data_IF_601689947369
#
_entry.id   IF_601689947369
#
_cell.length_a   1.000
_cell.length_b   1.000
_cell.length_c   1.000
_cell.angle_alpha   90.00
_cell.angle_beta   90.00
_cell.angle_gamma   90.00
#
_symmetry.space_group_name_H-M   'P 1'
#
loop_
_entity.id
_entity.type
_entity.pdbx_description
1 polymer ?
#
# COMPACT_ATOMS: atom_id res chain seq x y z
N UNK A 1 -0.72 9.96 -10.49
CA UNK A 1 -0.62 10.02 -11.77
C UNK A 1 -0.03 11.18 -12.85
N UNK A 2 -0.12 12.26 -11.97
CA UNK A 2 0.60 13.27 -12.57
C UNK A 2 1.48 13.30 -13.20
N UNK A 3 2.34 12.45 -12.90
CA UNK A 3 3.93 12.60 -13.12
C UNK A 3 3.84 11.63 -14.07
N UNK A 4 2.78 10.19 -14.31
CA UNK A 4 3.19 9.80 -15.88
C UNK A 4 2.97 10.27 -16.91
N UNK A 5 2.51 12.05 -16.63
CA UNK A 5 2.52 12.51 -18.15
C UNK A 5 3.36 13.36 -18.60
N UNK A 6 4.87 13.72 -17.42
CA UNK A 6 5.62 14.08 -17.49
C UNK A 6 6.42 13.35 -18.07
N UNK A 7 6.62 11.87 -18.57
CA UNK A 7 7.72 11.06 -18.82
C UNK A 7 7.98 11.69 -20.16
N UNK A 8 9.35 12.31 -20.49
CA UNK A 8 10.10 12.59 -21.84
C UNK A 8 9.62 11.28 -22.81
N UNK A 9 9.97 10.33 -22.82
CA UNK A 9 10.03 9.11 -23.59
C UNK A 9 8.78 8.27 -23.94
N UNK A 10 8.06 8.44 -22.82
CA UNK A 10 6.37 7.78 -22.45
C UNK A 10 5.31 8.06 -22.63
N UNK A 11 4.32 8.07 -23.71
CA UNK A 11 3.16 8.37 -23.59
C UNK A 11 2.21 7.61 -22.64
N UNK A 12 1.63 8.29 -22.05
CA UNK A 12 0.65 7.56 -20.79
C UNK A 12 -0.81 7.34 -21.35
N UNK A 13 -1.46 5.90 -21.79
CA UNK A 13 -2.77 5.95 -22.32
C UNK A 13 -3.60 5.39 -21.30
N UNK A 14 -5.01 5.29 -21.77
CA UNK A 14 -5.96 5.39 -21.09
C UNK A 14 -7.15 4.37 -22.15
N UNK A 15 -8.01 3.62 -21.71
CA UNK A 15 -8.94 3.47 -22.72
C UNK A 15 -10.44 4.48 -22.04
N UNK A 16 -10.58 5.22 -23.15
CA UNK A 16 -11.73 6.48 -22.63
C UNK A 16 -13.08 5.80 -22.01
N UNK A 17 -13.69 4.42 -22.07
CA UNK A 17 -14.59 3.53 -22.27
C UNK A 17 -14.47 3.03 -20.69
N UNK A 18 -13.27 3.03 -20.09
CA UNK A 18 -12.77 2.67 -18.85
C UNK A 18 -13.35 3.83 -18.06
N UNK A 19 -13.44 5.01 -18.52
CA UNK A 19 -13.40 6.09 -17.54
C UNK A 19 -14.84 6.39 -17.07
N UNK A 20 -15.00 7.11 -15.83
CA UNK A 20 -16.53 7.79 -15.22
C UNK A 20 -16.50 9.00 -16.24
N UNK A 21 -17.53 9.75 -16.26
CA UNK A 21 -17.96 11.22 -16.59
C UNK A 21 -17.74 11.93 -15.71
N UNK A 22 -17.87 11.40 -14.40
CA UNK A 22 -17.11 12.14 -13.43
C UNK A 22 -17.38 11.40 -11.91
N UNK A 23 -16.71 11.99 -10.86
CA UNK A 23 -16.49 11.15 -9.60
C UNK A 23 -18.42 11.77 -8.86
N UNK A 24 -18.40 10.04 -8.98
CA UNK A 24 -19.78 9.45 -8.41
C UNK A 24 -20.31 10.24 -7.09
N UNK A 25 -21.06 10.27 -6.45
CA UNK A 25 -21.79 10.81 -5.10
C UNK A 25 -21.19 9.86 -3.90
N UNK A 26 -19.98 9.76 -3.90
CA UNK A 26 -19.64 9.00 -2.88
C UNK A 26 -18.88 9.69 -1.86
N UNK A 27 -19.64 9.19 -0.30
CA UNK A 27 -19.18 10.08 1.08
C UNK A 27 -17.88 10.01 1.31
N UNK A 28 -17.38 11.06 0.89
CA UNK A 28 -16.13 11.52 0.73
C UNK A 28 -15.72 13.01 1.16
N UNK A 29 -14.78 13.13 2.26
CA UNK A 29 -14.20 14.35 2.46
C UNK A 29 -13.60 15.29 1.13
N UNK A 30 -14.46 16.45 1.58
CA UNK A 30 -14.18 17.74 0.23
C UNK A 30 -12.06 17.55 -0.19
N UNK A 31 -11.63 17.24 0.41
CA UNK A 31 -10.17 16.96 0.01
C UNK A 31 -10.09 15.70 -0.77
N UNK A 32 -10.56 14.71 -0.44
CA UNK A 32 -10.72 13.22 -1.32
C UNK A 32 -11.77 13.38 -2.41
N UNK A 33 -12.56 14.02 -2.76
CA UNK A 33 -13.17 14.25 -3.68
C UNK A 33 -12.55 14.91 -4.67
N UNK A 34 -11.73 16.79 -4.12
CA UNK A 34 -10.77 17.22 -5.59
C UNK A 34 -9.54 16.45 -5.91
N UNK A 35 -9.11 14.88 -4.67
CA UNK A 35 -7.83 14.13 -5.13
C UNK A 35 -8.18 13.53 -6.47
N UNK A 36 -9.61 13.29 -6.11
CA UNK A 36 -10.11 12.27 -7.42
C UNK A 36 -10.70 12.92 -8.35
N UNK A 37 -10.97 14.06 -8.86
CA UNK A 37 -11.16 14.87 -9.59
C UNK A 37 -10.32 15.05 -10.65
N UNK A 38 -9.23 15.54 -9.69
CA UNK A 38 -7.87 15.89 -10.74
C UNK A 38 -7.43 14.90 -10.97
N UNK A 39 -7.40 13.20 -10.21
CA UNK A 39 -7.13 12.32 -10.74
C UNK A 39 -7.48 11.72 -12.23
N UNK A 40 -8.87 11.71 -12.13
CA UNK A 40 -9.87 11.64 -13.40
C UNK A 40 -9.71 12.70 -14.51
N UNK A 41 -9.14 13.77 -14.23
CA UNK A 41 -9.14 15.06 -15.17
C UNK A 41 -7.56 14.01 -15.92
N UNK A 42 -6.56 14.13 -15.34
CA UNK A 42 -5.52 13.62 -15.67
C UNK A 42 -5.34 11.89 -16.61
N UNK A 43 -6.30 11.52 -16.10
CA UNK A 43 -6.79 10.10 -17.05
C UNK A 43 -7.12 10.50 -18.34
N UNK A 44 -8.32 11.21 -18.34
CA UNK A 44 -9.15 12.13 -19.43
C UNK A 44 -8.09 12.88 -19.92
N UNK A 45 -7.49 13.72 -19.94
CA UNK A 45 -5.87 13.86 -20.76
C UNK A 45 -5.36 12.80 -21.52
N UNK A 46 -4.80 11.77 -20.81
CA UNK A 46 -3.78 10.43 -21.07
C UNK A 46 -5.12 9.69 -22.22
N UNK A 47 -6.34 9.63 -22.06
CA UNK A 47 -7.28 9.56 -22.91
C UNK A 47 -7.02 10.15 -24.14
N UNK A 48 -6.68 11.56 -24.33
CA UNK A 48 -6.94 12.33 -25.74
C UNK A 48 -5.24 11.77 -26.41
N UNK A 49 -4.26 11.24 -25.28
CA UNK A 49 -3.23 10.93 -26.12
C UNK A 49 -3.26 9.64 -27.27
N UNK A 50 -2.15 9.44 -28.30
CA UNK A 50 -1.84 8.59 -29.14
C UNK A 50 -0.71 8.03 -28.74
N UNK A 51 -0.92 6.46 -29.33
CA UNK A 51 0.29 5.43 -28.90
C UNK A 51 1.70 6.18 -29.39
N UNK A 52 1.35 7.04 -30.86
CA UNK A 52 2.82 7.25 -31.68
C UNK A 52 3.30 8.60 -30.86
N UNK A 53 2.66 9.15 -30.00
CA UNK A 53 3.51 10.11 -29.76
C UNK A 53 4.76 10.33 -29.09
N UNK A 54 4.97 8.98 -28.76
CA UNK A 54 6.34 8.76 -27.85
C UNK A 54 6.70 7.26 -27.95
N UNK A 55 8.36 7.13 -28.14
CA UNK A 55 8.68 5.84 -28.27
C UNK A 55 8.05 4.72 -27.33
N UNK A 56 7.76 4.83 -26.67
CA UNK A 56 7.22 4.16 -25.29
C UNK A 56 6.04 4.58 -24.85
N UNK A 57 5.31 3.27 -24.21
CA UNK A 57 4.06 3.41 -24.00
C UNK A 57 3.76 2.98 -22.45
N UNK A 58 2.82 3.45 -22.22
CA UNK A 58 2.06 2.78 -20.69
C UNK A 58 0.82 2.74 -20.35
N UNK A 59 -0.06 1.85 -20.36
CA UNK A 59 -1.32 1.60 -20.26
C UNK A 59 -2.02 1.44 -19.13
N UNK A 60 -3.01 2.08 -18.92
CA UNK A 60 -3.54 2.14 -17.67
C UNK A 60 -4.89 0.89 -17.98
N UNK A 61 -4.93 0.07 -17.72
CA UNK A 61 -6.08 -1.09 -17.71
C UNK A 61 -7.18 -0.93 -16.35
N UNK A 62 -8.41 -0.64 -16.23
CA UNK A 62 -8.67 -0.67 -15.49
C UNK A 62 -9.97 -1.69 -15.77
N UNK A 63 -10.67 -1.91 -14.78
CA UNK A 63 -11.77 -3.23 -14.39
C UNK A 63 -10.86 -4.76 -15.04
N UNK A 64 -9.90 -4.69 -14.63
CA UNK A 64 -9.12 -6.14 -14.57
C UNK A 64 -8.10 -6.80 -13.46
N UNK A 65 -8.55 -7.62 -13.47
CA UNK A 65 -7.84 -8.91 -11.91
C UNK A 65 -6.97 -9.57 -12.86
N UNK A 66 -5.63 -9.54 -12.00
CA UNK A 66 -5.11 -11.03 -12.93
C UNK A 66 -4.84 -12.38 -12.32
N UNK A 67 -4.89 -13.16 -12.97
CA UNK A 67 -5.50 -14.31 -12.65
C UNK A 67 -4.25 -15.46 -12.51
N UNK A 68 -4.10 -15.21 -13.76
CA UNK A 68 -2.26 -16.13 -13.88
C UNK A 68 -1.33 -15.47 -14.69
N UNK A 69 0.10 -15.80 -14.36
CA UNK A 69 0.77 -15.27 -15.04
C UNK A 69 1.25 -16.59 -15.79
N UNK A 70 1.55 -16.34 -17.38
CA UNK A 70 1.58 -17.33 -18.80
C UNK A 70 3.27 -18.04 -18.61
N UNK A 71 3.70 -18.88 -19.07
CA UNK A 71 4.94 -18.90 -19.61
C UNK A 71 5.40 -20.05 -18.44
N UNK A 72 6.55 -20.56 -18.91
CA UNK A 72 7.56 -21.92 -18.33
C UNK A 72 8.48 -21.67 -17.73
N UNK A 73 9.88 -21.30 -18.43
CA UNK A 73 10.84 -20.95 -17.85
C UNK A 73 11.06 -19.30 -17.47
N UNK A 74 10.39 -18.47 -18.33
CA UNK A 74 10.05 -17.30 -17.88
C UNK A 74 8.84 -16.78 -18.14
N UNK A 75 8.63 -15.51 -18.25
CA UNK A 75 7.20 -14.93 -18.28
C UNK A 75 7.07 -14.74 -19.97
N UNK A 76 5.78 -15.12 -19.99
CA UNK A 76 5.13 -14.34 -21.64
C UNK A 76 4.33 -14.41 -21.48
N UNK A 77 3.73 -13.79 -20.77
CA UNK A 77 2.51 -13.05 -20.79
C UNK A 77 1.39 -13.18 -19.09
N UNK A 78 0.69 -12.29 -18.96
CA UNK A 78 -0.44 -12.00 -17.79
C UNK A 78 -2.00 -12.57 -18.38
N UNK A 79 -2.39 -13.91 -17.80
CA UNK A 79 -3.84 -13.47 -17.72
C UNK A 79 -4.71 -12.85 -16.96
N UNK A 80 -5.92 -11.85 -17.20
CA UNK A 80 -6.43 -11.32 -16.79
C UNK A 80 -7.71 -11.29 -16.51
N UNK A 81 -9.11 -11.42 -15.99
CA UNK A 81 -10.06 -11.17 -15.60
C UNK A 81 -11.04 -10.06 -15.84
N UNK A 82 -11.97 -9.62 -16.48
CA UNK A 82 -12.83 -8.38 -17.08
C UNK A 82 -13.48 -8.44 -15.58
N UNK A 83 -13.61 -7.07 -14.46
CA UNK A 83 -13.57 -6.81 -13.89
C UNK A 83 -14.93 -5.95 -14.20
N UNK A 84 -16.43 -5.66 -12.55
CA UNK A 84 -17.42 -4.78 -12.67
C UNK A 84 -17.15 -4.37 -11.29
N UNK A 85 -17.80 -3.45 -11.35
CA UNK A 85 -18.07 -2.76 -9.95
C UNK A 85 -20.06 -2.99 -9.40
N UNK A 86 -20.08 -3.51 -7.99
CA UNK A 86 -21.18 -4.05 -7.42
C UNK A 86 -20.88 -3.87 -6.38
N UNK A 87 -21.63 -3.37 -5.87
CA UNK A 87 -22.15 -2.86 -4.18
C UNK A 87 -20.62 -2.19 -3.59
N UNK A 88 -20.12 -1.58 -4.62
CA UNK A 88 -18.55 -1.20 -4.38
C UNK A 88 -17.35 -1.94 -3.82
N UNK A 89 -17.89 -3.20 -4.64
CA UNK A 89 -16.81 -3.92 -4.91
C UNK A 89 -16.19 -4.54 -6.04
N UNK A 90 -15.40 -4.79 -6.80
CA UNK A 90 -14.76 -5.47 -7.83
C UNK A 90 -15.20 -6.96 -8.09
N UNK A 91 -16.07 -7.19 -8.88
CA UNK A 91 -16.55 -8.67 -8.80
C UNK A 91 -16.23 -8.98 -10.11
N UNK A 92 -15.23 -10.09 -10.14
CA UNK A 92 -15.26 -10.94 -11.95
C UNK A 92 -16.42 -11.03 -12.89
N UNK A 93 -16.30 -10.97 -14.60
CA UNK A 93 -17.51 -11.27 -14.81
C UNK A 93 -17.20 -12.34 -15.84
N UNK A 94 -16.78 -12.90 -15.81
CA UNK A 94 -16.00 -14.76 -16.39
C UNK A 94 -15.20 -14.16 -17.90
N UNK A 95 -14.98 -13.00 -18.09
CA UNK A 95 -14.39 -12.96 -19.24
C UNK A 95 -13.02 -12.41 -19.21
N UNK A 96 -12.31 -13.04 -19.90
CA UNK A 96 -10.82 -13.57 -19.89
C UNK A 96 -9.80 -12.65 -21.16
N UNK A 97 -8.74 -11.97 -20.58
CA UNK A 97 -8.25 -11.74 -21.48
C UNK A 97 -6.76 -12.01 -21.46
N UNK A 98 -5.54 -11.82 -22.04
CA UNK A 98 -4.54 -11.72 -21.92
C UNK A 98 -3.53 -10.83 -22.43
N UNK A 99 -2.65 -10.26 -21.45
CA UNK A 99 -1.23 -9.37 -22.57
C UNK A 99 -0.39 -9.92 -22.42
N UNK A 100 0.56 -9.75 -23.54
CA UNK A 100 1.51 -10.27 -23.42
C UNK A 100 2.97 -9.39 -22.81
N UNK A 101 4.06 -10.25 -21.79
CA UNK A 101 4.64 -9.27 -20.92
C UNK A 101 6.09 -10.26 -20.59
N UNK A 102 6.95 -9.96 -20.06
CA UNK A 102 8.44 -10.28 -19.98
C UNK A 102 8.53 -10.18 -18.51
N UNK A 103 7.82 -9.04 -18.24
CA UNK A 103 8.14 -8.72 -16.59
C UNK A 103 6.59 -8.79 -16.06
N UNK A 104 6.58 -9.78 -14.74
CA UNK A 104 5.29 -8.75 -13.51
C UNK A 104 6.11 -8.49 -12.66
N UNK A 105 5.65 -7.64 -12.18
CA UNK A 105 5.69 -6.77 -10.75
C UNK A 105 4.66 -6.41 -9.74
N UNK A 106 4.60 -7.36 -9.15
CA UNK A 106 3.45 -7.01 -8.31
C UNK A 106 3.41 -5.73 -7.37
N UNK A 107 3.01 -4.83 -7.26
CA UNK A 107 2.52 -3.56 -6.58
C UNK A 107 0.91 -3.85 -5.53
N UNK A 108 0.15 -5.06 -5.34
CA UNK A 108 -0.88 -4.65 -5.01
C UNK A 108 -0.90 -4.28 -3.56
N UNK A 109 0.37 -3.56 -3.10
CA UNK A 109 0.11 -3.14 -1.02
C UNK A 109 0.52 -4.42 -0.28
N UNK A 110 0.60 -4.30 0.68
CA UNK A 110 1.42 -5.16 1.92
C UNK A 110 0.56 -5.60 3.17
N UNK A 111 0.77 -6.87 3.17
CA UNK A 111 0.24 -7.29 4.43
C UNK A 111 1.20 -7.68 5.78
N UNK A 112 0.73 -7.25 7.20
CA UNK A 112 1.18 -7.24 8.43
C UNK A 112 1.51 -9.12 8.66
N UNK A 113 2.41 -9.60 9.07
CA UNK A 113 2.34 -10.94 9.05
C UNK A 113 2.42 -11.06 10.47
N UNK A 114 2.05 -12.16 11.36
CA UNK A 114 2.27 -12.38 12.60
C UNK A 114 3.43 -12.68 13.37
N UNK A 115 3.68 -12.17 14.63
CA UNK A 115 4.79 -11.97 15.17
C UNK A 115 4.53 -13.00 16.71
N UNK A 116 5.65 -13.65 16.96
CA UNK A 116 5.24 -14.95 17.68
C UNK A 116 5.17 -14.07 19.21
N UNK A 117 4.13 -14.55 19.86
CA UNK A 117 4.03 -14.03 21.16
C UNK A 117 3.40 -12.92 21.46
N UNK A 118 3.29 -11.83 20.22
CA UNK A 118 2.36 -11.66 19.85
C UNK A 118 0.41 -11.39 19.26
N UNK A 119 -0.73 -10.94 19.72
CA UNK A 119 -1.97 -10.86 19.46
C UNK A 119 -2.10 -10.53 17.66
N UNK A 120 -3.08 -11.01 16.69
CA UNK A 120 -2.45 -10.62 15.40
C UNK A 120 -3.98 -11.21 15.37
N UNK A 121 -4.20 -10.23 14.25
CA UNK A 121 -5.74 -10.26 13.56
C UNK A 121 -5.94 -10.61 12.19
N UNK A 122 -6.04 -11.73 11.88
CA UNK A 122 -5.67 -12.26 10.06
C UNK A 122 -6.21 -11.80 9.62
N UNK A 123 -7.47 -11.61 9.81
CA UNK A 123 -8.26 -10.50 8.68
C UNK A 123 -7.76 -9.19 8.26
N UNK A 124 -7.46 -8.58 9.16
CA UNK A 124 -6.76 -7.00 9.26
C UNK A 124 -5.42 -7.26 8.74
N UNK A 125 -4.69 -7.99 8.95
CA UNK A 125 -3.63 -8.44 8.93
C UNK A 125 -2.94 -7.08 9.68
N UNK A 126 -3.23 -7.26 11.20
CA UNK A 126 -2.45 -6.43 12.29
C UNK A 126 -2.71 -6.72 13.67
N UNK A 127 -1.56 -5.78 14.56
CA UNK A 127 -1.85 -6.45 15.50
C UNK A 127 -3.23 -5.73 16.08
N UNK A 128 -3.79 -6.10 16.76
CA UNK A 128 -5.31 -5.49 17.32
C UNK A 128 -4.84 -4.39 18.19
N UNK A 129 -5.33 -3.39 18.41
CA UNK A 129 -4.98 -1.97 19.48
C UNK A 129 -5.88 -1.52 19.89
N UNK A 130 -5.81 -0.73 21.18
CA UNK A 130 -6.38 0.75 20.97
C UNK A 130 -5.57 1.83 21.11
N UNK A 131 -5.65 2.16 20.10
CA UNK A 131 -4.86 3.78 19.32
C UNK A 131 -3.39 3.39 19.87
N UNK A 132 -2.67 2.27 19.43
CA UNK A 132 -1.69 1.60 20.12
C UNK A 132 -1.34 0.81 20.83
N UNK A 133 -2.17 0.46 22.10
CA UNK A 133 -2.28 0.07 22.90
C UNK A 133 -2.62 -1.46 22.68
N UNK A 134 -1.68 -2.53 22.91
CA UNK A 134 -2.02 -4.21 22.92
C UNK A 134 -2.13 -4.67 23.97
N UNK A 135 -1.10 -4.58 24.79
CA UNK A 135 -1.41 -5.47 26.11
C UNK A 135 -0.36 -4.17 27.24
N UNK A 136 -0.50 -5.04 28.11
CA UNK A 136 0.61 -4.52 29.29
C UNK A 136 2.05 -4.81 28.84
N UNK A 137 2.82 -3.63 28.47
CA UNK A 137 4.08 -3.07 28.29
C UNK A 137 3.97 -3.00 26.78
N UNK A 138 2.70 -3.66 26.03
CA UNK A 138 3.32 -3.98 24.52
C UNK A 138 2.52 -2.82 23.43
N UNK A 139 3.09 -2.34 22.89
CA UNK A 139 2.61 -0.85 21.96
C UNK A 139 2.54 -1.37 20.62
N UNK A 140 1.82 -1.22 19.93
CA UNK A 140 2.12 -1.46 18.29
C UNK A 140 1.82 -0.06 17.41
N UNK A 141 2.94 0.66 16.57
CA UNK A 141 2.70 1.96 15.98
C UNK A 141 2.66 1.41 14.25
N UNK A 142 2.61 2.21 13.12
CA UNK A 142 2.77 2.00 11.88
C UNK A 142 1.53 1.67 11.16
N UNK A 143 2.31 0.70 10.22
CA UNK A 143 1.40 -0.39 9.35
C UNK A 143 0.98 -1.69 10.18
N UNK A 144 1.58 -1.88 10.83
CA UNK A 144 0.97 -3.27 11.88
C UNK A 144 0.51 -2.94 12.80
N UNK A 145 -0.08 -1.87 13.19
CA UNK A 145 -1.31 -0.70 13.93
C UNK A 145 -2.06 -0.78 13.43
N UNK A 146 -2.51 -0.11 12.39
CA UNK A 146 -3.41 0.51 11.51
C UNK A 146 -3.90 -0.18 10.06
N UNK A 147 -2.59 -1.34 9.39
CA UNK A 147 -2.79 -1.81 7.93
C UNK A 147 -1.68 -1.01 7.34
N UNK A 148 -1.05 -1.36 6.32
CA UNK A 148 -0.13 -0.61 5.09
C UNK A 148 -0.89 0.34 4.51
N UNK A 149 -1.83 1.69 5.01
CA UNK A 149 -1.89 2.66 4.81
C UNK A 149 -1.05 3.80 4.54
N UNK A 150 -1.15 4.81 4.55
CA UNK A 150 -0.54 6.53 4.46
C UNK A 150 0.69 6.15 3.83
N UNK A 151 1.39 7.22 3.99
CA UNK A 151 3.02 7.73 3.58
C UNK A 151 3.88 7.84 4.78
N UNK A 152 5.23 7.56 4.66
CA UNK A 152 5.72 7.36 5.90
C UNK A 152 5.91 8.62 7.33
N UNK A 153 5.64 9.97 6.61
CA UNK A 153 5.14 11.01 7.79
C UNK A 153 3.40 10.56 8.25
N UNK A 154 3.41 9.66 8.23
CA UNK A 154 1.80 9.41 9.21
C UNK A 154 2.52 8.04 10.40
N UNK A 155 3.60 7.77 9.86
CA UNK A 155 3.85 7.26 11.25
C UNK A 155 4.48 8.08 12.55
N UNK A 156 4.47 8.86 12.10
CA UNK A 156 5.29 9.80 13.65
C UNK A 156 3.89 10.33 14.50
N UNK A 157 2.78 10.30 14.17
CA UNK A 157 1.64 10.76 14.81
C UNK A 157 1.63 9.05 15.50
N UNK A 158 1.45 8.25 15.21
CA UNK A 158 1.80 7.14 15.67
C UNK A 158 2.95 6.65 16.71
N UNK A 159 4.00 7.10 16.56
CA UNK A 159 4.93 6.92 17.03
C UNK A 159 5.13 7.87 18.43
N UNK A 160 4.38 9.00 18.70
CA UNK A 160 4.33 10.31 19.33
C UNK A 160 2.89 9.56 20.20
N UNK A 161 2.26 9.23 19.78
CA UNK A 161 1.13 9.02 20.77
C UNK A 161 1.46 7.15 21.70
N UNK A 162 1.68 6.79 21.03
CA UNK A 162 2.78 5.85 21.72
C UNK A 162 3.54 5.78 22.46
N UNK A 163 4.72 6.87 22.24
CA UNK A 163 5.05 7.45 23.20
C UNK A 163 4.61 7.94 25.03
N UNK A 164 4.21 8.66 24.40
CA UNK A 164 3.14 8.85 25.44
C UNK A 164 2.25 8.13 26.17
N UNK A 165 1.62 7.17 25.52
CA UNK A 165 0.90 6.10 26.30
C UNK A 165 2.03 5.18 26.76
N UNK A 166 3.17 4.69 26.72
CA UNK A 166 3.99 3.97 27.66
C UNK A 166 4.81 5.18 28.88
N UNK A 167 4.79 6.33 28.77
CA UNK A 167 5.16 7.52 29.86
C UNK A 167 3.78 7.50 30.97
N UNK A 168 2.44 7.12 30.18
CA UNK A 168 1.82 6.97 31.30
C UNK A 168 1.55 5.62 31.80
N UNK A 169 1.19 4.51 31.18
CA UNK A 169 1.09 3.62 31.77
C UNK A 169 2.62 2.74 32.48
N UNK A 170 4.01 3.12 31.85
CA UNK A 170 4.95 2.45 32.65
C UNK A 170 5.72 3.31 33.74
N UNK A 171 5.65 2.52 34.68
CA UNK A 171 5.72 3.07 35.90
C UNK A 171 7.84 2.99 36.17
N UNK A 172 8.34 3.91 36.31
CA UNK A 172 10.10 3.37 36.65
C UNK A 172 10.59 2.14 36.77
N UNK A 173 10.95 1.25 36.30
CA UNK A 173 10.90 -0.08 36.83
C UNK A 173 12.30 -0.14 37.92
N UNK A 174 12.67 -1.12 38.58
CA UNK A 174 14.19 -1.88 39.07
C UNK A 174 15.03 -2.34 38.24
N UNK A 175 14.87 -1.70 36.87
CA UNK A 175 15.79 -2.84 35.90
C UNK A 175 17.19 -1.82 35.75
N UNK A 176 18.30 -2.48 35.79
CA UNK A 176 19.58 -2.02 36.24
C UNK A 176 20.19 -0.97 35.20
N UNK A 177 19.44 -0.89 34.19
CA UNK A 177 19.37 0.38 32.67
C UNK A 177 20.65 0.45 31.89
N UNK A 178 21.06 1.63 31.59
CA UNK A 178 22.02 1.77 30.65
C UNK A 178 23.38 0.75 31.07
N UNK A 179 23.70 1.54 32.07
CA UNK A 179 25.36 0.86 32.94
C UNK A 179 25.26 -0.54 32.97
N UNK A 180 24.11 -1.44 33.04
CA UNK A 180 23.97 -2.45 33.24
C UNK A 180 23.92 -3.22 31.66
N UNK A 181 23.75 -2.69 31.25
CA UNK A 181 23.52 -2.95 29.86
C UNK A 181 24.84 -2.87 29.03
N UNK A 182 25.35 -2.19 29.39
CA UNK A 182 27.44 -1.57 29.07
C UNK A 182 28.20 -2.51 29.23
N UNK A 183 28.00 -2.71 30.55
CA UNK A 183 28.62 -4.15 31.40
C UNK A 183 28.38 -5.61 30.56
N UNK A 184 27.74 -5.59 30.50
CA UNK A 184 26.95 -7.19 29.49
C UNK A 184 27.53 -7.43 28.15
N UNK A 185 27.56 -6.16 27.49
CA UNK A 185 28.11 -5.77 26.33
C UNK A 185 29.89 -6.35 26.06
N UNK A 186 30.25 -5.65 27.51
CA UNK A 186 31.79 -5.55 27.51
C UNK A 186 32.07 -7.35 28.12
N UNK A 187 31.09 -7.63 29.02
CA UNK A 187 31.52 -9.18 29.38
C UNK A 187 31.10 -9.82 28.11
N UNK A 188 30.60 -9.89 26.66
CA UNK A 188 30.14 -10.33 25.48
C UNK A 188 31.11 -9.86 24.70
N UNK A 189 32.18 -9.35 24.89
CA UNK A 189 33.00 -8.76 23.91
C UNK A 189 32.33 -8.17 22.39
N UNK A 190 31.33 -7.24 22.83
CA UNK A 190 30.21 -6.86 21.69
C UNK A 190 31.03 -5.14 21.53
N UNK A 191 31.74 -5.13 20.66
CA UNK A 191 31.60 -3.53 20.10
C UNK A 191 30.25 -2.86 19.63
N UNK A 192 30.61 -2.01 20.19
CA UNK A 192 29.19 -0.72 19.91
C UNK A 192 30.03 -0.11 19.01
N UNK A 193 29.42 0.01 17.75
CA UNK A 193 29.80 1.20 16.46
C UNK A 193 29.08 2.37 16.59
#
# INVERSE_FOLDING_TARGET
>A
LREMGKLEHCVSLVDPAQLPEEVGDVDLSDRDKRLKERNLNTLKEFAECKPDDKAKRVHFVFYASPVEVLGGDRVEGLKLERTKIEDGRAVGTGEFFEIECGLVIPAIGYRGTSIEGAPFDERRCIVPNDDGRVEDGLYAVGWIKRGPTGVIATNRPDGEAAAKHILEDIQSGQKPGRVAFETLLAERNVTIV
#
